data_IF_763181585399
#
_entry.id   IF_763181585399
#
_cell.length_a   1.000
_cell.length_b   1.000
_cell.length_c   1.000
_cell.angle_alpha   90.00
_cell.angle_beta   90.00
_cell.angle_gamma   90.00
#
_symmetry.space_group_name_H-M   'P 1'
#
loop_
_entity.id
_entity.type
_entity.pdbx_description
1 polymer ?
#
# COMPACT_ATOMS: atom_id res chain seq x y z
N UNK A 1 -21.41 -11.67 22.00
CA UNK A 1 -20.56 -12.53 20.79
C UNK A 1 -19.22 -13.13 21.55
N UNK A 2 -18.87 -14.22 21.18
CA UNK A 2 -17.70 -15.34 21.80
C UNK A 2 -17.28 -15.55 19.58
N UNK A 3 -15.85 -16.01 20.22
CA UNK A 3 -14.86 -16.48 19.36
C UNK A 3 -13.76 -17.32 19.58
N UNK A 4 -13.95 -18.36 19.19
CA UNK A 4 -12.80 -19.65 19.13
C UNK A 4 -11.73 -19.25 18.04
N UNK A 5 -9.94 -19.35 17.91
CA UNK A 5 -9.38 -19.52 16.66
C UNK A 5 -8.73 -20.54 16.92
N UNK A 6 -8.80 -21.67 16.25
CA UNK A 6 -7.90 -23.02 15.50
C UNK A 6 -6.93 -23.00 14.94
N UNK A 7 -5.82 -23.13 14.86
CA UNK A 7 -4.21 -23.29 13.79
C UNK A 7 -4.79 -25.21 14.20
N UNK A 8 -4.81 -25.68 12.83
CA UNK A 8 -5.06 -27.08 12.60
C UNK A 8 -5.42 -28.48 13.70
N UNK A 9 -6.96 -27.48 13.87
CA UNK A 9 -7.61 -27.86 15.08
C UNK A 9 -6.89 -27.95 16.69
N UNK A 10 -6.37 -27.31 16.87
CA UNK A 10 -5.16 -26.88 17.88
C UNK A 10 -5.98 -25.40 18.40
N UNK A 11 -6.84 -25.30 19.51
CA UNK A 11 -7.14 -23.62 20.17
C UNK A 11 -6.00 -22.95 20.77
N UNK A 12 -5.96 -21.97 19.67
CA UNK A 12 -4.72 -20.65 19.75
C UNK A 12 -5.58 -19.29 20.63
N UNK A 13 -6.69 -19.33 20.05
CA UNK A 13 -7.11 -18.41 21.69
C UNK A 13 -8.53 -18.20 21.47
N UNK A 14 -8.87 -17.60 22.38
CA UNK A 14 -10.35 -17.40 22.56
C UNK A 14 -11.24 -16.31 23.75
N UNK A 15 -11.91 -15.85 23.03
CA UNK A 15 -13.18 -15.02 24.03
C UNK A 15 -14.37 -14.95 24.38
N UNK A 16 -14.60 -14.82 25.45
CA UNK A 16 -16.38 -14.44 25.48
C UNK A 16 -16.82 -16.17 25.37
N UNK A 17 -15.80 -17.55 25.32
CA UNK A 17 -16.55 -18.94 24.82
C UNK A 17 -17.28 -19.13 26.19
N UNK A 18 -18.49 -19.76 25.90
CA UNK A 18 -19.65 -20.24 27.30
C UNK A 18 -18.66 -21.65 27.87
N UNK A 19 -18.22 -21.78 29.20
CA UNK A 19 -18.18 -22.92 29.80
C UNK A 19 -18.40 -24.16 29.43
N UNK A 20 -20.16 -24.50 28.89
CA UNK A 20 -20.28 -25.70 28.85
C UNK A 20 -21.64 -25.45 27.60
N UNK A 21 -21.29 -27.22 27.27
CA UNK A 21 -22.12 -27.05 25.30
C UNK A 21 -23.08 -27.59 25.80
N UNK A 22 -24.17 -26.12 25.20
CA UNK A 22 -25.81 -26.84 24.99
C UNK A 22 -26.08 -27.89 24.33
N UNK A 23 -26.96 -28.16 24.54
CA UNK A 23 -27.67 -29.75 23.09
C UNK A 23 -27.67 -29.03 21.95
N UNK A 24 -27.02 -29.88 21.06
CA UNK A 24 -27.56 -29.80 19.29
C UNK A 24 -26.18 -28.86 19.06
N UNK A 25 -25.07 -28.56 19.58
CA UNK A 25 -24.00 -27.98 19.45
C UNK A 25 -23.96 -26.52 19.31
N UNK A 26 -25.51 -26.05 19.76
CA UNK A 26 -25.20 -24.41 19.59
C UNK A 26 -24.76 -23.81 21.11
N UNK A 27 -23.91 -22.86 21.09
CA UNK A 27 -23.31 -22.15 21.76
C UNK A 27 -24.07 -20.85 21.60
N UNK A 28 -24.61 -20.20 22.89
CA UNK A 28 -24.57 -18.96 22.55
C UNK A 28 -23.68 -18.30 24.08
N UNK A 29 -23.22 -16.92 23.02
CA UNK A 29 -21.99 -16.58 23.91
C UNK A 29 -22.42 -15.91 25.47
N UNK A 30 -23.56 -15.46 25.63
CA UNK A 30 -24.60 -15.04 27.10
C UNK A 30 -24.06 -13.69 26.98
N UNK A 31 -22.77 -13.17 26.42
CA UNK A 31 -22.28 -11.75 26.16
C UNK A 31 -22.34 -11.08 25.20
N UNK A 32 -23.38 -9.59 25.60
CA UNK A 32 -23.61 -8.87 24.75
C UNK A 32 -22.63 -8.24 24.36
N UNK A 33 -21.54 -7.87 23.28
CA UNK A 33 -20.48 -6.93 23.69
C UNK A 33 -21.07 -5.47 23.03
N UNK A 34 -21.53 -4.23 23.56
CA UNK A 34 -21.97 -3.22 22.75
C UNK A 34 -20.67 -2.52 22.16
N UNK A 35 -19.70 -3.12 21.76
CA UNK A 35 -18.39 -2.40 20.60
C UNK A 35 -17.57 -3.79 20.39
N UNK A 36 -17.14 -3.72 19.15
CA UNK A 36 -16.32 -4.71 18.70
C UNK A 36 -14.79 -4.69 19.71
N UNK A 37 -14.63 -6.13 20.58
CA UNK A 37 -13.54 -6.15 21.18
C UNK A 37 -12.28 -6.51 20.25
N UNK A 38 -11.10 -6.27 20.59
CA UNK A 38 -9.90 -6.93 20.05
C UNK A 38 -9.42 -7.73 20.74
N UNK A 39 -8.89 -8.71 19.86
CA UNK A 39 -8.04 -9.74 20.55
C UNK A 39 -7.06 -10.01 19.82
N UNK A 40 -5.45 -10.20 20.51
CA UNK A 40 -4.37 -10.63 19.96
C UNK A 40 -3.72 -11.61 20.44
N UNK A 41 -2.95 -12.35 19.57
CA UNK A 41 -2.30 -13.89 20.28
C UNK A 41 -0.77 -14.20 19.18
N UNK A 42 0.17 -14.01 20.12
CA UNK A 42 1.31 -14.46 19.43
C UNK A 42 1.81 -15.58 20.29
N UNK A 43 1.77 -16.56 19.08
CA UNK A 43 3.08 -18.00 19.07
C UNK A 43 4.10 -17.77 19.32
N UNK A 44 4.64 -18.64 20.52
CA UNK A 44 6.20 -18.83 20.61
C UNK A 44 6.77 -19.89 19.27
N UNK A 45 7.47 -19.56 19.15
CA UNK A 45 8.39 -20.55 17.63
C UNK A 45 7.87 -22.44 18.15
N UNK A 46 8.42 -22.26 19.66
CA UNK A 46 8.01 -23.64 19.90
C UNK A 46 6.46 -24.04 19.77
N UNK A 47 5.31 -23.32 20.37
CA UNK A 47 4.12 -23.50 19.91
C UNK A 47 4.01 -23.66 18.66
N UNK A 48 4.41 -22.76 17.45
CA UNK A 48 4.28 -23.22 16.57
C UNK A 48 4.75 -24.39 16.18
N UNK A 49 5.97 -24.80 16.36
CA UNK A 49 6.27 -26.05 15.60
C UNK A 49 5.42 -27.40 16.24
N UNK A 50 4.69 -26.90 17.16
CA UNK A 50 3.89 -28.19 17.60
C UNK A 50 2.86 -28.41 16.58
N UNK A 51 2.49 -27.25 15.99
CA UNK A 51 1.08 -27.16 15.79
C UNK A 51 1.14 -27.26 14.07
N UNK A 52 2.25 -26.53 13.41
CA UNK A 52 2.16 -26.39 11.90
C UNK A 52 2.71 -27.66 11.36
N UNK A 53 2.38 -28.01 10.38
CA UNK A 53 2.60 -29.36 9.09
C UNK A 53 3.35 -28.68 8.08
N UNK A 54 3.70 -29.67 7.64
CA UNK A 54 4.79 -29.50 6.38
C UNK A 54 3.32 -29.64 5.29
N UNK A 55 3.22 -28.74 4.46
CA UNK A 55 2.21 -28.35 3.42
C UNK A 55 1.15 -27.81 4.08
N UNK A 56 -0.10 -27.64 3.62
CA UNK A 56 -1.31 -26.90 3.74
C UNK A 56 -1.67 -26.82 5.37
N UNK A 57 -1.54 -25.48 6.17
CA UNK A 57 -2.25 -25.80 7.63
C UNK A 57 -3.87 -24.66 7.12
N UNK A 58 -4.38 -24.78 8.40
CA UNK A 58 -5.96 -24.54 8.21
C UNK A 58 -5.93 -23.75 9.80
N UNK A 59 -6.51 -22.69 9.41
CA UNK A 59 -6.91 -21.52 10.61
C UNK A 59 -8.50 -21.60 10.19
N UNK A 60 -9.05 -22.10 11.49
CA UNK A 60 -10.59 -22.08 11.78
C UNK A 60 -11.20 -21.19 12.96
N UNK A 61 -12.43 -20.62 12.69
CA UNK A 61 -13.09 -19.57 13.62
C UNK A 61 -14.48 -20.52 13.60
N UNK A 62 -14.52 -19.81 14.99
CA UNK A 62 -15.98 -20.62 15.70
C UNK A 62 -16.45 -19.28 16.04
N UNK A 63 -17.19 -18.54 15.84
CA UNK A 63 -18.38 -17.53 16.25
C UNK A 63 -19.68 -18.13 16.86
N UNK A 64 -19.61 -17.37 17.81
CA UNK A 64 -21.44 -17.67 18.41
C UNK A 64 -22.06 -16.08 18.84
N UNK A 65 -23.30 -16.41 18.79
CA UNK A 65 -23.82 -15.31 18.65
C UNK A 65 -24.04 -15.02 20.16
N UNK A 66 -24.65 -13.90 20.69
CA UNK A 66 -25.06 -13.67 22.27
C UNK A 66 -26.32 -14.38 22.69
N UNK A 67 -27.11 -14.39 21.74
CA UNK A 67 -28.63 -15.38 22.18
C UNK A 67 -29.18 -15.75 20.37
N UNK A 68 -30.19 -16.41 20.37
CA UNK A 68 -30.78 -17.11 19.34
C UNK A 68 -31.30 -15.86 18.47
N UNK A 69 -32.23 -14.96 18.78
CA UNK A 69 -32.24 -13.92 18.24
C UNK A 69 -31.51 -12.60 18.55
N UNK A 70 -30.54 -12.83 18.23
CA UNK A 70 -29.19 -11.68 17.88
C UNK A 70 -29.17 -11.57 16.22
N UNK A 71 -28.73 -10.67 15.28
CA UNK A 71 -29.17 -10.59 14.11
C UNK A 71 -27.89 -10.05 13.44
N UNK A 72 -26.82 -9.77 14.09
CA UNK A 72 -25.48 -9.51 13.70
C UNK A 72 -24.55 -10.29 14.50
N UNK A 73 -23.17 -10.80 13.88
CA UNK A 73 -22.06 -11.35 14.06
C UNK A 73 -20.98 -10.79 13.61
N UNK A 74 -20.04 -10.12 13.76
CA UNK A 74 -18.92 -9.73 13.54
C UNK A 74 -17.58 -10.37 13.24
N UNK A 75 -16.70 -10.26 12.78
CA UNK A 75 -15.17 -10.86 12.48
C UNK A 75 -14.44 -10.74 12.10
N UNK A 76 -13.09 -10.11 12.04
CA UNK A 76 -12.44 -9.80 11.18
C UNK A 76 -10.88 -10.14 11.52
N UNK A 77 -10.12 -10.87 10.73
CA UNK A 77 -8.65 -10.45 10.81
C UNK A 77 -7.74 -8.76 10.55
N UNK A 78 -7.61 -8.23 11.52
CA UNK A 78 -6.75 -7.46 11.08
C UNK A 78 -5.54 -6.96 11.04
N UNK A 79 -4.97 -8.31 11.26
CA UNK A 79 -3.66 -9.01 11.00
C UNK A 79 -3.01 -10.15 11.09
N UNK A 80 -2.84 -10.66 10.61
CA UNK A 80 -2.24 -12.21 10.45
C UNK A 80 -1.00 -12.58 9.72
N UNK A 81 0.07 -12.69 10.61
CA UNK A 81 1.54 -12.98 9.50
C UNK A 81 2.30 -14.00 10.75
N UNK A 82 2.79 -14.99 9.88
CA UNK A 82 3.69 -16.06 10.18
C UNK A 82 4.51 -15.41 10.30
N UNK A 83 6.13 -15.24 10.79
CA UNK A 83 7.16 -14.61 10.66
C UNK A 83 8.00 -16.83 10.71
N UNK A 84 8.64 -17.01 10.09
CA UNK A 84 9.30 -18.06 10.37
C UNK A 84 10.33 -18.11 9.64
N UNK A 85 11.66 -17.96 10.34
CA UNK A 85 13.39 -18.03 10.14
C UNK A 85 13.88 -19.21 10.55
N UNK A 86 14.38 -20.18 9.59
CA UNK A 86 14.73 -21.26 9.67
C UNK A 86 16.43 -21.47 10.32
N UNK A 87 16.72 -19.68 10.31
CA UNK A 87 18.28 -19.74 10.46
C UNK A 87 18.47 -18.96 11.71
N UNK A 88 17.91 -19.48 13.01
CA UNK A 88 18.61 -19.03 14.20
C UNK A 88 19.06 -20.90 14.78
N UNK A 89 20.36 -21.13 14.77
CA UNK A 89 20.84 -21.99 15.45
C UNK A 89 21.05 -21.30 16.83
N UNK A 90 20.65 -21.91 18.15
CA UNK A 90 20.79 -21.71 19.22
C UNK A 90 22.02 -20.99 19.56
N UNK A 91 22.30 -20.22 20.49
CA UNK A 91 23.50 -20.10 21.17
C UNK A 91 24.00 -18.41 20.95
N UNK A 92 23.44 -17.44 21.40
CA UNK A 92 24.88 -16.61 22.93
C UNK A 92 23.63 -15.11 22.65
N UNK A 93 23.12 -14.83 24.08
CA UNK A 93 23.02 -13.81 24.92
C UNK A 93 23.97 -12.84 24.62
N UNK A 94 23.81 -11.99 23.66
CA UNK A 94 25.03 -10.50 24.10
C UNK A 94 23.94 -9.75 23.26
N UNK A 95 23.20 -9.33 24.13
CA UNK A 95 21.88 -8.00 23.69
C UNK A 95 22.13 -7.40 22.19
N UNK A 96 21.69 -7.17 21.27
CA UNK A 96 21.35 -6.57 20.55
C UNK A 96 19.57 -6.34 20.21
N UNK A 97 18.71 -5.39 20.59
CA UNK A 97 17.79 -5.18 20.64
C UNK A 97 17.06 -4.52 19.22
N UNK A 98 17.34 -5.82 18.18
CA UNK A 98 17.05 -5.64 16.74
C UNK A 98 15.56 -5.60 16.78
N UNK A 99 14.63 -4.61 17.17
CA UNK A 99 13.42 -4.60 16.89
C UNK A 99 13.35 -4.71 15.42
N UNK A 100 12.31 -5.34 15.06
CA UNK A 100 12.21 -5.57 13.53
C UNK A 100 11.20 -4.31 13.01
N UNK A 101 11.98 -3.94 12.29
CA UNK A 101 11.19 -2.91 11.47
C UNK A 101 9.93 -2.87 10.77
N UNK A 102 8.67 -2.51 11.17
CA UNK A 102 7.63 -2.38 10.75
C UNK A 102 7.63 -1.63 9.24
N UNK A 103 7.53 -1.72 7.98
CA UNK A 103 7.16 -1.19 6.70
C UNK A 103 5.87 -1.82 6.37
N UNK A 104 5.06 -0.11 5.83
CA UNK A 104 3.37 -0.77 5.33
C UNK A 104 4.09 0.39 4.78
N UNK A 105 2.54 0.47 3.84
CA UNK A 105 1.75 1.42 2.54
C UNK A 105 2.79 1.85 1.73
N UNK A 106 3.07 0.88 0.91
CA UNK A 106 4.03 0.69 -0.23
C UNK A 106 3.53 0.93 -1.45
N UNK A 107 3.73 1.98 -2.32
CA UNK A 107 3.01 2.06 -3.16
C UNK A 107 4.34 2.73 -4.44
N UNK A 108 3.29 2.37 -5.46
CA UNK A 108 4.08 2.34 -6.81
C UNK A 108 3.74 3.68 -7.16
N UNK A 109 4.28 4.53 -7.91
CA UNK A 109 3.73 5.43 -8.65
C UNK A 109 4.55 5.73 -10.16
N UNK A 110 3.74 6.38 -11.01
CA UNK A 110 4.17 6.65 -12.44
C UNK A 110 6.08 7.15 -12.07
N UNK A 111 7.09 6.38 -13.31
CA UNK A 111 8.33 7.10 -13.23
C UNK A 111 7.95 8.97 -14.42
N UNK A 112 9.47 8.91 -14.65
CA UNK A 112 9.69 9.98 -16.04
C UNK A 112 9.11 9.81 -16.75
N UNK A 113 9.44 8.30 -17.35
CA UNK A 113 9.17 7.91 -18.15
C UNK A 113 8.77 6.02 -18.32
N UNK A 114 8.33 5.01 -19.05
CA UNK A 114 8.07 3.87 -19.03
C UNK A 114 9.23 3.44 -19.04
N UNK A 115 11.02 3.62 -18.51
CA UNK A 115 11.67 3.31 -18.22
C UNK A 115 12.43 3.41 -16.47
N UNK A 116 10.98 4.20 -16.04
CA UNK A 116 11.84 4.39 -14.78
C UNK A 116 10.24 4.14 -14.10
N UNK A 117 10.51 3.71 -12.51
CA UNK A 117 9.43 3.84 -11.44
C UNK A 117 9.63 4.10 -10.44
N UNK A 118 8.76 5.27 -9.88
CA UNK A 118 8.48 5.54 -8.35
C UNK A 118 8.29 4.05 -7.45
N UNK A 119 8.84 4.31 -6.19
CA UNK A 119 8.44 3.45 -5.28
C UNK A 119 8.34 4.29 -3.57
N UNK A 120 7.14 4.19 -3.08
CA UNK A 120 7.19 5.03 -1.75
C UNK A 120 7.16 3.52 -0.47
N UNK A 121 7.46 3.79 0.50
CA UNK A 121 6.63 2.95 1.67
C UNK A 121 7.38 3.64 2.86
N UNK A 122 6.71 3.65 3.97
CA UNK A 122 6.70 3.95 5.59
C UNK A 122 7.94 2.74 6.37
N UNK A 123 8.17 3.43 7.05
CA UNK A 123 9.33 2.42 8.23
C UNK A 123 9.33 2.89 9.75
N UNK A 124 9.34 2.26 10.46
CA UNK A 124 9.48 2.91 11.74
C UNK A 124 10.47 2.77 12.18
N UNK A 125 11.83 3.04 11.29
CA UNK A 125 13.20 3.72 11.30
C UNK A 125 13.55 4.74 10.52
N UNK A 126 14.63 5.20 11.55
CA UNK A 126 15.27 7.24 10.90
C UNK A 126 16.29 6.24 9.85
N UNK A 127 16.78 4.90 9.76
CA UNK A 127 17.97 4.08 8.72
C UNK A 127 17.28 4.39 7.06
N UNK A 128 17.41 4.88 6.41
CA UNK A 128 16.74 4.92 4.78
C UNK A 128 16.94 3.64 4.44
N UNK A 129 16.14 3.04 3.74
CA UNK A 129 16.06 1.92 3.10
C UNK A 129 16.28 1.72 1.87
N UNK A 130 16.43 1.00 1.20
CA UNK A 130 16.50 0.56 -0.18
C UNK A 130 15.82 -0.68 -1.03
N UNK A 131 15.44 -0.58 -2.18
CA UNK A 131 14.59 -1.38 -3.18
C UNK A 131 15.61 -2.32 -3.86
N UNK A 132 15.64 -3.79 -3.74
CA UNK A 132 15.69 -4.67 -4.30
C UNK A 132 15.00 -5.14 -5.39
N UNK A 133 15.62 -5.31 -6.96
CA UNK A 133 15.13 -5.49 -8.03
C UNK A 133 15.54 -6.25 -9.16
N UNK A 134 14.42 -6.87 -10.00
CA UNK A 134 15.13 -7.93 -10.61
C UNK A 134 14.04 -8.11 -11.97
N UNK A 135 14.34 -8.42 -13.04
CA UNK A 135 13.66 -8.95 -14.36
C UNK A 135 12.98 -9.99 -13.33
N UNK A 136 11.50 -10.52 -13.81
CA UNK A 136 11.22 -12.18 -13.45
C UNK A 136 11.45 -12.70 -13.75
N UNK A 137 12.32 -14.29 -13.06
CA UNK A 137 12.90 -15.59 -13.75
C UNK A 137 12.28 -16.95 -13.17
N UNK A 138 11.22 -16.46 -12.69
CA UNK A 138 10.45 -17.70 -11.88
C UNK A 138 9.60 -17.12 -10.63
N UNK A 139 9.20 -18.68 -9.60
CA UNK A 139 8.35 -17.61 -8.34
C UNK A 139 9.34 -17.36 -7.33
N UNK A 140 10.60 -17.29 -7.45
CA UNK A 140 11.10 -17.04 -6.09
C UNK A 140 12.09 -15.83 -6.82
N UNK A 141 12.45 -14.77 -5.47
CA UNK A 141 13.25 -13.53 -5.64
C UNK A 141 14.51 -14.68 -6.29
N UNK A 142 14.55 -12.70 -7.67
CA UNK A 142 15.88 -13.81 -7.97
C UNK A 142 17.84 -13.91 -7.38
N UNK A 143 18.78 -14.53 -7.42
CA UNK A 143 19.74 -14.41 -6.36
C UNK A 143 20.78 -12.72 -7.18
N UNK A 144 20.75 -12.72 -8.97
CA UNK A 144 21.36 -11.94 -9.70
C UNK A 144 20.19 -10.47 -9.66
N UNK A 145 20.12 -9.16 -8.74
CA UNK A 145 19.28 -8.20 -8.37
C UNK A 145 20.01 -6.93 -8.26
N UNK A 146 18.98 -6.02 -8.77
CA UNK A 146 19.63 -4.42 -8.59
C UNK A 146 19.20 -3.98 -7.45
N UNK A 147 20.20 -3.05 -6.85
CA UNK A 147 19.29 -2.22 -5.43
C UNK A 147 19.96 -1.15 -5.24
N UNK A 148 18.63 0.04 -5.27
CA UNK A 148 18.56 1.91 -5.59
C UNK A 148 17.96 1.94 -3.99
N UNK A 149 19.33 2.89 -3.43
CA UNK A 149 18.68 3.57 -1.91
C UNK A 149 17.55 4.24 -2.32
N UNK A 150 16.94 4.58 -0.82
CA UNK A 150 16.04 5.39 -0.69
C UNK A 150 16.39 6.46 0.06
N UNK A 151 15.61 7.44 -0.37
CA UNK A 151 15.65 8.92 0.25
C UNK A 151 14.62 8.50 1.55
N UNK A 152 14.95 9.29 2.65
CA UNK A 152 14.29 9.09 4.29
C UNK A 152 13.96 10.03 4.65
N UNK A 153 12.62 10.79 5.00
CA UNK A 153 12.15 12.02 5.78
C UNK A 153 11.20 11.22 7.16
N UNK A 154 11.21 12.50 7.80
CA UNK A 154 10.28 11.87 9.04
C UNK A 154 8.82 11.95 8.27
N UNK A 155 7.62 11.34 8.61
CA UNK A 155 6.63 11.10 8.36
C UNK A 155 5.55 11.82 8.93
N UNK A 156 4.44 12.13 8.18
CA UNK A 156 3.31 12.65 9.28
C UNK A 156 2.77 11.53 10.20
N UNK A 157 3.13 10.45 9.80
CA UNK A 157 2.58 9.72 11.04
C UNK A 157 3.85 9.56 12.07
N UNK A 158 3.52 9.51 13.20
CA UNK A 158 4.45 10.12 14.13
C UNK A 158 5.07 8.47 14.62
N UNK A 159 6.21 8.63 14.46
CA UNK A 159 7.44 6.98 14.83
C UNK A 159 7.69 6.88 13.52
N UNK A 160 6.98 7.27 11.96
CA UNK A 160 7.48 6.62 10.89
C UNK A 160 8.15 7.27 10.21
N UNK A 161 8.40 7.13 8.85
CA UNK A 161 9.82 7.55 7.76
C UNK A 161 9.11 7.08 6.49
N UNK A 162 9.00 8.58 5.89
CA UNK A 162 8.70 7.75 4.19
C UNK A 162 9.94 7.63 3.70
N UNK A 163 10.04 6.50 3.05
CA UNK A 163 11.41 6.12 2.29
C UNK A 163 10.70 6.33 0.74
N UNK A 164 11.54 6.74 -0.26
CA UNK A 164 11.53 7.48 -1.70
C UNK A 164 12.67 6.42 -2.36
N UNK A 165 12.18 5.87 -2.97
CA UNK A 165 12.89 5.60 -4.50
C UNK A 165 13.07 5.41 -6.30
N UNK A 166 13.99 5.71 -6.66
CA UNK A 166 13.25 5.75 -8.06
C UNK A 166 14.23 4.84 -9.04
N UNK A 167 13.51 3.73 -9.37
CA UNK A 167 14.21 2.26 -10.19
C UNK A 167 14.12 3.34 -11.95
N UNK A 168 15.30 3.00 -12.34
CA UNK A 168 15.54 3.13 -13.75
C UNK A 168 16.38 2.63 -14.43
N UNK A 169 16.21 2.70 -16.50
CA UNK A 169 16.89 1.68 -17.30
C UNK A 169 16.07 0.39 -17.12
N UNK A 170 14.53 0.99 -16.86
CA UNK A 170 13.53 -0.73 -16.79
C UNK A 170 13.48 -0.90 -18.70
N UNK A 171 13.74 -2.25 -18.79
CA UNK A 171 13.54 -2.96 -19.65
C UNK A 171 11.98 -3.12 -20.67
N UNK A 172 11.56 -2.55 -21.48
CA UNK A 172 10.50 -2.68 -22.26
C UNK A 172 9.35 -4.13 -21.91
N UNK A 173 8.65 -3.72 -21.89
CA UNK A 173 7.79 -5.26 -21.67
C UNK A 173 8.41 -6.21 -20.68
N UNK A 174 8.46 -6.58 -19.57
CA UNK A 174 9.41 -7.02 -18.77
C UNK A 174 8.35 -6.99 -17.50
N UNK A 175 8.10 -8.03 -16.48
CA UNK A 175 7.61 -8.23 -15.77
C UNK A 175 8.56 -7.96 -14.94
N UNK A 176 8.90 -7.28 -13.57
CA UNK A 176 9.89 -6.84 -12.28
C UNK A 176 9.10 -7.70 -11.23
N UNK A 177 10.09 -8.14 -10.50
CA UNK A 177 9.72 -8.54 -9.03
C UNK A 177 10.66 -7.46 -8.28
N UNK A 178 9.75 -7.35 -7.34
CA UNK A 178 10.79 -6.48 -6.43
C UNK A 178 10.52 -6.29 -4.62
N UNK A 179 11.44 -5.94 -3.88
CA UNK A 179 11.22 -5.64 -2.26
C UNK A 179 11.77 -4.43 -1.78
N UNK A 180 11.08 -4.06 -0.47
CA UNK A 180 11.79 -3.04 0.33
C UNK A 180 12.72 -3.74 0.91
N UNK A 181 13.63 -2.88 1.51
CA UNK A 181 14.41 -3.25 3.07
C UNK A 181 15.16 -1.98 4.04
N UNK A 182 14.70 -2.32 5.14
CA UNK A 182 15.23 -1.45 6.10
C UNK A 182 16.34 -2.04 6.94
N UNK A 183 17.35 -2.12 7.35
CA UNK A 183 18.08 -3.02 8.39
C UNK A 183 17.91 -4.32 7.63
N UNK A 184 18.06 -5.42 8.64
CA UNK A 184 17.62 -6.38 8.03
C UNK A 184 16.11 -7.11 7.70
N UNK A 185 15.30 -5.69 7.83
CA UNK A 185 13.51 -6.38 7.26
C UNK A 185 13.53 -5.82 6.64
N UNK A 186 13.02 -7.36 5.55
CA UNK A 186 12.69 -7.38 3.79
C UNK A 186 11.18 -7.61 3.92
N UNK A 187 10.56 -7.19 3.21
CA UNK A 187 8.89 -7.29 3.07
C UNK A 187 8.84 -8.18 2.01
N UNK A 188 7.60 -9.08 1.80
CA UNK A 188 6.88 -10.16 0.63
C UNK A 188 7.68 -9.13 -0.49
N UNK A 189 7.56 -10.01 -1.62
CA UNK A 189 8.14 -9.71 -2.83
C UNK A 189 6.30 -8.94 -3.72
N UNK A 190 6.94 -8.39 -4.48
CA UNK A 190 5.76 -7.76 -5.24
C UNK A 190 5.89 -7.65 -6.83
N UNK A 191 5.34 -7.62 -7.56
CA UNK A 191 5.65 -7.66 -8.98
C UNK A 191 4.96 -6.59 -10.01
N UNK A 192 5.61 -5.77 -10.69
CA UNK A 192 5.21 -4.90 -11.85
C UNK A 192 5.74 -5.44 -13.15
N UNK A 193 5.07 -4.85 -14.27
CA UNK A 193 5.08 -4.72 -15.64
C UNK A 193 5.61 -3.40 -16.20
N UNK A 194 6.55 -3.31 -16.57
CA UNK A 194 7.46 -1.82 -17.33
C UNK A 194 6.49 -1.58 -18.73
N UNK A 195 6.66 -0.78 -18.96
CA UNK A 195 5.82 -0.19 -20.81
C UNK A 195 6.50 -0.64 -21.76
N UNK A 196 5.67 -0.92 -22.65
CA UNK A 196 5.90 -2.22 -24.02
C UNK A 196 6.62 -0.90 -24.88
N UNK A 197 6.44 0.49 -24.96
CA UNK A 197 7.26 0.56 -26.00
C UNK A 197 6.32 1.07 -27.41
N UNK A 198 5.85 0.32 -27.36
CA UNK A 198 4.91 0.31 -28.77
C UNK A 198 3.90 1.29 -29.46
N UNK A 199 3.65 2.00 -28.67
CA UNK A 199 2.72 3.19 -28.54
C UNK A 199 1.65 3.04 -28.10
N UNK A 200 1.11 2.01 -27.78
CA UNK A 200 -0.23 1.79 -26.87
C UNK A 200 -0.52 1.77 -25.45
N UNK A 201 -1.31 1.82 -24.67
CA UNK A 201 -1.38 2.14 -23.61
C UNK A 201 -2.98 2.05 -22.78
N UNK A 202 -3.17 1.42 -21.97
CA UNK A 202 -4.64 1.82 -21.25
C UNK A 202 -4.46 2.31 -20.07
N UNK A 203 -5.12 2.96 -19.46
CA UNK A 203 -5.01 3.72 -18.44
C UNK A 203 -6.41 3.74 -17.14
N UNK A 204 -6.13 3.41 -16.16
CA UNK A 204 -8.04 3.87 -15.38
C UNK A 204 -7.49 5.19 -14.77
N UNK A 205 -9.21 5.88 -15.17
CA UNK A 205 -9.12 7.58 -14.62
C UNK A 205 -10.10 7.59 -13.20
N UNK A 206 -9.72 7.88 -12.41
CA UNK A 206 -10.89 7.99 -11.23
C UNK A 206 -10.39 9.08 -10.57
N UNK A 207 -11.22 9.83 -10.11
CA UNK A 207 -11.55 11.36 -9.39
C UNK A 207 -12.33 11.07 -7.89
N UNK A 208 -12.06 11.62 -6.70
CA UNK A 208 -12.80 11.52 -5.30
C UNK A 208 -13.34 10.59 -4.85
N UNK A 209 -12.17 9.36 -5.19
CA UNK A 209 -12.08 8.55 -3.87
C UNK A 209 -12.38 8.57 -2.39
N UNK A 210 -11.79 10.16 -1.66
CA UNK A 210 -11.83 10.92 -0.95
C UNK A 210 -12.10 10.09 0.26
N UNK A 211 -11.28 8.84 0.48
CA UNK A 211 -11.30 8.45 2.30
C UNK A 211 -11.83 9.32 3.23
N UNK A 212 -13.05 8.90 3.91
CA UNK A 212 -13.02 9.76 5.09
C UNK A 212 -14.27 11.19 4.94
N UNK A 213 -14.85 11.20 3.64
CA UNK A 213 -15.71 11.79 3.13
C UNK A 213 -17.19 11.99 3.84
N UNK A 214 -17.90 10.11 3.64
CA UNK A 214 -18.70 10.28 4.11
C UNK A 214 -18.46 9.22 5.97
N UNK A 215 -18.40 7.84 5.76
CA UNK A 215 -17.84 6.81 6.83
C UNK A 215 -16.80 6.06 6.15
N UNK A 216 -15.27 6.44 6.63
CA UNK A 216 -14.53 6.15 6.59
C UNK A 216 -13.87 4.52 5.83
N UNK A 217 -14.54 3.39 7.17
CA UNK A 217 -15.14 2.22 6.45
C UNK A 217 -15.83 2.16 5.00
N UNK A 218 -17.11 2.67 4.97
CA UNK A 218 -17.69 2.47 3.97
C UNK A 218 -17.13 3.23 2.39
N UNK A 219 -16.47 4.04 2.66
CA UNK A 219 -15.12 4.83 1.89
C UNK A 219 -14.75 3.82 1.25
N UNK A 220 -13.58 3.11 2.05
CA UNK A 220 -13.13 2.03 1.84
C UNK A 220 -13.07 0.85 0.64
N UNK A 221 -14.33 0.37 1.38
CA UNK A 221 -15.45 -0.55 0.91
C UNK A 221 -15.53 -0.59 -0.51
N UNK A 222 -15.90 1.07 -1.23
CA UNK A 222 -16.29 1.33 -2.16
C UNK A 222 -15.28 1.29 -2.90
N UNK A 223 -14.23 2.08 -2.41
CA UNK A 223 -12.60 1.88 -3.22
C UNK A 223 -12.35 1.01 -3.23
N UNK A 224 -12.43 -0.12 -2.64
CA UNK A 224 -11.64 -1.60 -3.05
C UNK A 224 -13.04 -2.42 -4.04
N UNK A 225 -14.01 -1.87 -3.99
CA UNK A 225 -14.53 -2.44 -4.84
C UNK A 225 -14.39 -2.04 -6.51
N UNK A 226 -13.96 -0.29 -6.87
CA UNK A 226 -13.43 0.17 -7.65
C UNK A 226 -12.04 -0.12 -7.98
N UNK A 227 -11.18 -0.75 -7.34
CA UNK A 227 -10.22 -0.89 -7.81
C UNK A 227 -9.96 -2.70 -7.53
N UNK A 228 -10.82 -3.39 -7.11
CA UNK A 228 -10.88 -4.58 -7.83
C UNK A 228 -11.93 -4.75 -9.03
N UNK A 229 -12.46 -3.96 -9.67
CA UNK A 229 -13.25 -3.67 -11.26
C UNK A 229 -12.16 -3.43 -11.77
N UNK A 230 -11.12 -2.05 -11.50
CA UNK A 230 -10.46 -2.08 -12.09
C UNK A 230 -9.21 -2.80 -12.50
N UNK A 231 -9.03 -3.68 -11.77
CA UNK A 231 -7.80 -5.09 -11.71
C UNK A 231 -8.16 -6.54 -12.67
N UNK A 232 -9.72 -6.32 -12.43
CA UNK A 232 -10.38 -7.57 -12.93
C UNK A 232 -11.01 -7.33 -14.55
N UNK A 233 -11.50 -6.53 -14.58
CA UNK A 233 -12.06 -5.80 -16.12
C UNK A 233 -11.19 -4.91 -17.21
N UNK A 234 -9.82 -4.39 -16.87
CA UNK A 234 -9.11 -4.14 -17.63
C UNK A 234 -7.80 -4.22 -17.47
N UNK A 235 -6.88 -3.62 -18.52
CA UNK A 235 -5.38 -4.08 -18.39
C UNK A 235 -4.47 -2.90 -18.20
N UNK A 236 -4.90 -2.22 -17.28
CA UNK A 236 -4.59 -0.88 -17.35
C UNK A 236 -3.08 -0.99 -16.94
N UNK A 237 -2.32 0.00 -17.75
CA UNK A 237 -0.71 0.19 -17.19
C UNK A 237 -0.70 0.89 -16.37
N UNK A 238 -1.51 1.71 -15.93
CA UNK A 238 -1.36 2.22 -14.33
C UNK A 238 -2.79 3.26 -14.26
N UNK A 239 -2.50 3.56 -13.12
CA UNK A 239 -4.58 4.56 -12.83
C UNK A 239 -4.06 6.11 -12.74
N UNK A 240 -4.43 6.53 -13.40
CA UNK A 240 -4.83 8.25 -13.03
C UNK A 240 -5.88 8.85 -11.97
N UNK A 241 -5.22 9.74 -11.00
CA UNK A 241 -6.24 10.20 -9.99
C UNK A 241 -6.27 11.34 -10.38
N UNK A 242 -7.79 11.96 -10.35
CA UNK A 242 -8.49 13.13 -10.66
C UNK A 242 -8.04 13.89 -9.27
N UNK A 243 -7.14 13.65 -7.97
CA UNK A 243 -7.49 14.23 -6.84
C UNK A 243 -8.40 13.46 -5.55
N UNK A 244 -8.61 14.42 -4.60
CA UNK A 244 -9.10 13.72 -3.38
C UNK A 244 -8.76 12.78 -3.09
N UNK A 245 -7.76 11.96 -2.67
CA UNK A 245 -6.81 10.88 -2.24
C UNK A 245 -8.28 10.41 -1.13
N UNK A 246 -8.11 11.44 -0.32
CA UNK A 246 -8.34 11.79 1.69
C UNK A 246 -9.44 12.62 1.78
N UNK A 247 -10.07 12.91 2.43
CA UNK A 247 -10.91 13.55 3.06
C UNK A 247 -10.57 14.82 3.97
N UNK A 248 -9.19 13.93 4.49
CA UNK A 248 -8.75 15.60 5.50
C UNK A 248 -6.77 15.08 5.02
N UNK A 249 -6.26 15.85 4.75
CA UNK A 249 -4.97 16.27 4.20
C UNK A 249 -3.77 15.28 5.53
N UNK A 250 -4.02 15.30 6.48
CA UNK A 250 -3.07 14.57 7.34
C UNK A 250 -3.65 13.89 8.12
N UNK A 251 -4.81 12.58 8.20
CA UNK A 251 -5.16 12.09 8.76
C UNK A 251 -4.32 10.49 7.84
N UNK A 252 -3.75 9.74 8.77
CA UNK A 252 -2.68 8.67 8.16
C UNK A 252 -4.02 7.38 7.88
N UNK A 253 -5.36 7.30 8.75
CA UNK A 253 -5.84 6.23 8.60
C UNK A 253 -6.55 6.38 7.26
N UNK A 254 -7.09 7.48 6.88
CA UNK A 254 -7.20 7.22 5.54
C UNK A 254 -6.36 7.33 4.16
N UNK A 255 -5.38 7.65 4.25
CA UNK A 255 -4.09 7.24 3.11
C UNK A 255 -4.03 6.29 3.05
N UNK A 256 -3.93 5.24 4.56
CA UNK A 256 -4.20 3.85 4.71
C UNK A 256 -5.47 3.48 3.83
N UNK A 257 -6.34 3.53 4.20
CA UNK A 257 -7.66 3.22 3.35
C UNK A 257 -7.59 3.33 1.81
N UNK A 258 -7.14 4.56 1.35
CA UNK A 258 -6.77 4.76 0.06
C UNK A 258 -5.99 3.63 -0.51
N UNK A 259 -4.76 3.49 -0.10
CA UNK A 259 -3.77 2.50 -0.20
C UNK A 259 -3.66 1.21 0.09
N UNK A 260 -4.38 0.17 -1.50
CA UNK A 260 -4.52 -0.91 -1.19
C UNK A 260 -3.23 -1.73 -1.93
N UNK A 261 -3.70 -2.93 -1.92
CA UNK A 261 -2.42 -3.78 -2.06
C UNK A 261 -2.34 -4.15 -3.84
N UNK A 262 -2.83 -3.28 -4.25
CA UNK A 262 -3.17 -3.23 -6.15
C UNK A 262 -2.09 -2.41 -6.16
N UNK A 263 -1.92 -1.15 -5.02
CA UNK A 263 -0.97 -0.32 -5.44
C UNK A 263 0.49 -0.45 -5.53
N UNK A 264 0.78 -2.18 -5.01
CA UNK A 264 2.23 -2.91 -5.49
C UNK A 264 2.35 -3.28 -6.60
N UNK A 265 1.58 -3.18 -7.57
CA UNK A 265 1.63 -3.77 -8.68
C UNK A 265 1.07 -3.19 -9.70
N UNK A 266 0.37 -1.76 -9.76
CA UNK A 266 -0.69 -1.08 -10.59
C UNK A 266 0.53 0.49 -10.01
N UNK A 267 1.21 0.98 -10.97
CA UNK A 267 1.87 2.29 -10.95
C UNK A 267 0.35 3.34 -10.95
N UNK A 268 0.25 4.46 -10.01
CA UNK A 268 -0.64 5.31 -9.79
C UNK A 268 0.33 6.66 -10.25
N UNK A 269 -0.53 7.36 -10.93
CA UNK A 269 -0.34 9.48 -10.96
C UNK A 269 -1.30 9.78 -10.45
N UNK A 270 -0.55 10.50 -9.48
CA UNK A 270 -1.96 10.80 -8.56
C UNK A 270 -1.87 12.23 -8.31
N UNK A 271 -2.79 13.22 -8.65
CA UNK A 271 -3.64 14.78 -8.51
C UNK A 271 -4.02 15.12 -7.15
N UNK A 272 -3.01 16.70 -6.94
CA UNK A 272 -3.50 16.95 -5.58
C UNK A 272 -4.66 17.88 -5.77
N UNK A 273 -5.81 17.14 -4.82
CA UNK A 273 -6.98 17.81 -4.89
C UNK A 273 -7.19 18.83 -3.66
N UNK A 274 -8.16 19.44 -3.09
CA UNK A 274 -7.96 20.51 -2.52
C UNK A 274 -8.27 19.59 -0.74
N UNK A 275 -8.75 18.39 -0.89
CA UNK A 275 -8.92 17.65 0.57
C UNK A 275 -7.47 17.60 0.78
N UNK A 276 -6.59 17.19 -0.51
CA UNK A 276 -5.07 16.71 0.03
C UNK A 276 -3.92 17.64 0.23
N UNK A 277 -4.34 19.06 -0.04
CA UNK A 277 -3.30 19.96 -0.42
C UNK A 277 -2.86 20.90 0.95
N UNK A 278 -3.53 20.25 2.11
CA UNK A 278 -2.84 20.93 3.45
C UNK A 278 -2.12 19.84 4.19
N UNK A 279 -1.76 19.22 3.86
CA UNK A 279 -0.12 18.16 4.14
C UNK A 279 0.71 17.90 3.89
N UNK A 280 1.97 18.06 3.97
CA UNK A 280 3.15 16.66 3.56
C UNK A 280 2.74 15.22 3.37
N UNK A 281 1.85 14.95 4.16
CA UNK A 281 1.81 13.34 3.78
C UNK A 281 1.17 12.94 2.57
N UNK A 282 0.39 13.48 1.99
CA UNK A 282 0.46 13.30 0.11
C UNK A 282 1.81 13.06 -0.38
N UNK A 283 2.95 14.05 -0.37
CA UNK A 283 3.99 13.82 -0.91
C UNK A 283 5.03 12.96 -0.44
N UNK A 284 4.41 12.59 1.13
CA UNK A 284 5.48 11.77 1.63
C UNK A 284 4.56 9.90 1.44
N UNK A 285 3.40 9.79 0.77
CA UNK A 285 3.31 9.00 0.26
C UNK A 285 3.14 8.47 -1.31
N UNK A 286 2.93 9.25 -1.74
CA UNK A 286 3.36 9.67 -3.52
C UNK A 286 4.65 10.03 -3.60
N UNK A 287 5.66 10.04 -4.73
CA UNK A 287 7.24 9.97 -5.27
C UNK A 287 6.91 10.44 -6.51
N UNK A 288 6.64 11.50 -6.81
CA UNK A 288 5.67 12.28 -8.14
C UNK A 288 7.10 12.43 -9.10
N UNK A 289 7.26 12.45 -10.46
CA UNK A 289 7.89 12.31 -10.87
C UNK A 289 8.10 13.97 -11.68
N UNK A 290 9.39 14.83 -11.79
CA UNK A 290 9.78 15.90 -12.23
C UNK A 290 8.38 17.08 -11.46
N UNK A 291 8.34 16.51 -10.26
CA UNK A 291 7.95 17.86 -9.48
C UNK A 291 8.69 19.09 -9.82
N UNK A 292 8.15 20.08 -9.88
CA UNK A 292 8.31 21.83 -9.72
C UNK A 292 8.71 22.02 -8.63
N UNK A 293 10.09 22.65 -8.44
CA UNK A 293 10.63 23.25 -7.54
C UNK A 293 10.15 24.85 -6.79
N UNK A 294 8.97 25.19 -7.91
CA UNK A 294 8.47 26.83 -7.91
C UNK A 294 7.46 27.17 -8.25
N UNK A 295 6.38 26.13 -8.45
CA UNK A 295 5.58 26.11 -9.28
C UNK A 295 4.29 25.45 -9.09
N UNK A 296 3.44 25.98 -8.38
CA UNK A 296 2.27 25.28 -8.35
C UNK A 296 2.22 24.50 -7.38
N UNK A 297 2.70 25.46 -5.93
CA UNK A 297 3.75 25.10 -4.99
C UNK A 297 2.29 25.04 -3.75
N UNK A 298 1.93 23.97 -3.23
CA UNK A 298 1.00 23.50 -1.92
C UNK A 298 2.09 23.04 -0.62
N UNK A 299 1.75 22.38 0.48
CA UNK A 299 2.22 21.83 1.42
C UNK A 299 2.06 20.62 0.88
N UNK A 300 1.47 20.06 0.39
CA UNK A 300 1.59 18.60 -0.29
C UNK A 300 2.22 18.26 -1.62
N UNK A 301 2.80 19.64 -2.24
CA UNK A 301 3.39 19.42 -3.50
C UNK A 301 3.26 20.28 -4.73
N UNK A 302 3.95 20.55 -5.81
CA UNK A 302 3.40 21.33 -7.07
C UNK A 302 2.93 20.42 -7.91
N UNK A 303 3.20 20.63 -9.06
CA UNK A 303 3.23 20.48 -10.74
C UNK A 303 3.77 20.00 -11.02
N UNK A 304 3.41 18.86 -11.53
CA UNK A 304 4.44 17.39 -12.33
C UNK A 304 4.47 16.97 -13.64
N UNK A 305 4.86 16.39 -14.05
CA UNK A 305 4.84 15.81 -15.50
C UNK A 305 5.45 14.17 -15.35
N UNK A 306 5.12 13.75 -16.64
CA UNK A 306 5.57 12.34 -17.38
C UNK A 306 5.10 11.57 -18.45
N UNK A 307 6.47 10.87 -19.19
CA UNK A 307 5.67 10.50 -20.28
C UNK A 307 5.49 9.32 -20.28
N UNK A 308 4.21 9.00 -20.90
CA UNK A 308 3.97 7.38 -20.86
C UNK A 308 3.69 6.83 -22.49
N UNK A 309 4.30 6.48 -22.91
CA UNK A 309 4.60 6.23 -24.59
C UNK A 309 4.67 7.38 -25.24
N UNK A 310 3.68 7.83 -26.45
CA UNK A 310 3.94 9.07 -26.75
C UNK A 310 3.05 9.95 -26.37
N UNK A 311 2.84 9.99 -24.93
CA UNK A 311 1.88 11.12 -24.21
C UNK A 311 2.98 11.88 -23.28
N UNK A 312 2.57 12.99 -22.74
CA UNK A 312 2.73 13.82 -22.11
C UNK A 312 1.84 14.28 -21.09
N UNK A 313 1.76 13.96 -19.95
CA UNK A 313 1.08 13.72 -18.62
C UNK A 313 1.44 14.90 -17.70
N UNK A 314 0.82 16.19 -17.76
CA UNK A 314 1.03 17.52 -16.78
C UNK A 314 0.06 17.05 -16.01
N UNK A 315 0.46 17.13 -14.56
CA UNK A 315 -0.55 17.32 -13.59
C UNK A 315 -0.33 18.83 -13.18
N UNK A 316 -1.40 19.68 -13.02
CA UNK A 316 -1.58 20.88 -11.83
C UNK A 316 -1.84 20.93 -10.70
N UNK A 317 -1.51 21.40 -10.15
CA UNK A 317 -1.78 21.49 -8.24
C UNK A 317 -2.74 22.60 -8.73
N UNK A 318 -3.93 22.84 -8.67
CA UNK A 318 -5.15 24.01 -8.77
C UNK A 318 -5.48 24.58 -7.44
N UNK A 319 -4.88 24.18 -6.85
CA UNK A 319 -4.86 24.54 -5.14
C UNK A 319 -3.59 25.61 -4.97
N UNK A 320 -2.90 25.68 -6.27
CA UNK A 320 -2.70 27.30 -6.39
C UNK A 320 -3.12 27.66 -7.59
N UNK A 321 -3.45 29.37 -7.31
CA UNK A 321 -4.10 29.47 -8.45
C UNK A 321 -3.58 30.80 -9.53
N UNK A 322 -2.33 30.71 -9.02
CA UNK A 322 -1.28 31.16 -10.02
C UNK A 322 -1.30 30.72 -11.52
N UNK A 323 -2.35 31.05 -12.42
CA UNK A 323 -2.35 30.57 -13.72
C UNK A 323 -0.95 31.29 -14.35
N UNK A 324 -0.10 31.99 -14.14
CA UNK A 324 1.06 32.12 -14.74
C UNK A 324 2.25 30.86 -14.49
N UNK A 325 2.39 30.65 -13.39
CA UNK A 325 3.08 29.69 -12.94
C UNK A 325 3.10 28.34 -13.56
N UNK A 326 1.40 27.93 -13.63
CA UNK A 326 0.91 26.67 -14.34
C UNK A 326 1.42 26.94 -16.15
N UNK A 327 0.90 28.04 -16.34
CA UNK A 327 1.81 28.36 -17.60
C UNK A 327 2.61 28.01 -18.00
N UNK A 328 3.90 28.52 -17.36
CA UNK A 328 5.04 28.62 -18.08
C UNK A 328 5.63 26.85 -17.34
N UNK A 329 5.13 26.50 -16.53
CA UNK A 329 5.17 24.89 -16.32
C UNK A 329 5.13 24.29 -17.61
N UNK A 330 4.12 24.38 -18.39
CA UNK A 330 2.78 23.62 -19.33
C UNK A 330 4.28 23.85 -20.25
N UNK A 331 4.43 25.05 -20.49
CA UNK A 331 5.48 25.60 -21.76
C UNK A 331 7.33 24.53 -21.25
N UNK A 332 7.40 25.09 -19.96
CA UNK A 332 8.52 23.91 -19.79
C UNK A 332 8.73 22.32 -20.11
N UNK A 333 7.23 21.88 -19.70
CA UNK A 333 7.35 20.15 -19.76
C UNK A 333 7.07 20.28 -21.32
N UNK A 334 6.26 21.09 -22.20
CA UNK A 334 6.72 20.63 -23.46
C UNK A 334 7.84 20.69 -24.21
N UNK A 335 8.51 21.79 -23.38
CA UNK A 335 10.06 21.90 -24.14
C UNK A 335 10.97 20.87 -24.35
N UNK A 336 10.58 20.08 -22.74
CA UNK A 336 11.52 19.05 -22.22
C UNK A 336 11.17 17.73 -23.07
N UNK A 337 9.90 17.77 -23.72
CA UNK A 337 9.38 16.65 -24.52
C UNK A 337 8.90 16.74 -25.82
N UNK A 338 9.83 16.87 -26.80
CA UNK A 338 9.33 17.81 -27.80
C UNK A 338 9.04 16.68 -28.89
N UNK A 339 9.36 15.51 -28.12
CA UNK A 339 8.95 14.58 -29.82
C UNK A 339 7.55 14.06 -29.36
N UNK A 340 7.51 14.14 -28.27
CA UNK A 340 5.49 13.56 -28.29
C UNK A 340 4.53 13.63 -28.68
N UNK A 341 4.15 12.67 -29.33
CA UNK A 341 2.28 13.13 -29.82
C UNK A 341 1.11 13.72 -29.63
N UNK A 342 1.18 13.33 -28.11
CA UNK A 342 0.11 13.54 -27.38
C UNK A 342 0.12 14.46 -26.25
N UNK A 343 -0.50 15.24 -25.43
CA UNK A 343 -0.34 15.75 -24.28
C UNK A 343 -1.75 16.02 -23.72
N UNK A 344 -1.62 15.23 -22.50
CA UNK A 344 -2.65 15.42 -21.17
C UNK A 344 -2.71 16.26 -20.42
N UNK A 345 -3.88 17.56 -20.10
CA UNK A 345 -3.43 18.22 -18.74
C UNK A 345 -4.78 17.48 -17.88
N UNK A 346 -4.19 17.54 -16.50
CA UNK A 346 -5.20 16.90 -15.44
C UNK A 346 -5.05 17.66 -14.28
N UNK A 347 -5.91 17.92 -13.60
CA UNK A 347 -6.08 18.71 -12.69
C UNK A 347 -7.20 18.61 -11.95
N UNK A 348 -7.53 18.88 -10.49
CA UNK A 348 -8.53 18.70 -9.68
C UNK A 348 -9.98 19.98 -9.86
#
# INVERSE_FOLDING_TARGET
DAVAVYLNGQLITSADMPDEKHENNLYYAGVSAGAPKEASVVLTKDQLKSILKEGSNVLSVELHQDRESSSDIYFEFQNLSLNYNENNTDGDNSGSNDEKVTQKSIFLTVGNDTSSQGITWYADTETAGEVQYAVKTGDTFPENYLTVPASSTAANEKGFYSNQAVLTGLLPDKEYVYRVKNGDTISDIYSFTSGNNDGSYEFAFVGDPQIGAGSTDSDIEGWNETLKTISSKFNADFLLSGGDQVNTASNETQYTGYINELFTSLPSATTIGNHDSGSAAYNQHFNLPNESADKGQTTAGSDYWFVYENTLFINLNSNDRSTAEHKAFIEEAIAANPNVKWKTVVFH
#
